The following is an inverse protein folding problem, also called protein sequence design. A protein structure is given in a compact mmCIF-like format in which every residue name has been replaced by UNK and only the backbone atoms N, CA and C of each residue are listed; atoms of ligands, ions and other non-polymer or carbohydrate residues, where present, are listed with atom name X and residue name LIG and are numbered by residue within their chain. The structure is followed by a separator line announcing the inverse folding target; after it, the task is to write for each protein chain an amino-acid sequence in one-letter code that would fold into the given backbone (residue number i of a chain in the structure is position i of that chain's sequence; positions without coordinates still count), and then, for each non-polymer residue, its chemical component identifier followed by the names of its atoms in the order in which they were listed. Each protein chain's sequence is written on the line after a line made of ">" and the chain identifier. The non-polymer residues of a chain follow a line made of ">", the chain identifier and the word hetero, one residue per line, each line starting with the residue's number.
data_IF_193306635662
#
_entry.id   IF_193306635662
#
_cell.length_a   1.000
_cell.length_b   1.000
_cell.length_c   1.000
_cell.angle_alpha   90.00
_cell.angle_beta   90.00
_cell.angle_gamma   90.00
#
_symmetry.space_group_name_H-M   'P 1'
#
loop_
_entity.id
_entity.type
_entity.pdbx_description
1 polymer ?
#
# COMPACT_ATOMS: atom_id res chain seq x y z
N UNK A 1 19.85 11.43 -22.88
CA UNK A 1 19.21 12.70 -22.93
C UNK A 1 19.01 12.58 -21.40
N UNK A 2 19.09 13.61 -20.77
CA UNK A 2 18.78 13.73 -19.19
C UNK A 2 17.76 13.52 -19.02
N UNK A 3 17.41 12.36 -18.22
CA UNK A 3 16.05 11.90 -17.63
C UNK A 3 15.88 13.56 -16.54
N UNK A 4 14.70 13.58 -17.31
CA UNK A 4 14.06 15.08 -16.38
C UNK A 4 13.37 14.23 -15.04
N UNK A 5 14.12 14.83 -13.93
CA UNK A 5 13.41 14.53 -12.67
C UNK A 5 12.12 15.09 -12.23
N UNK A 6 11.30 14.91 -11.69
CA UNK A 6 9.71 15.38 -11.59
C UNK A 6 10.14 14.99 -10.37
N UNK A 7 9.30 16.15 -9.26
CA UNK A 7 8.88 16.20 -8.19
C UNK A 7 7.37 15.70 -8.26
N UNK A 8 7.24 15.05 -7.18
CA UNK A 8 5.64 14.34 -6.70
C UNK A 8 4.66 15.43 -7.09
N UNK A 9 4.81 16.98 -6.60
CA UNK A 9 3.64 17.89 -6.51
C UNK A 9 4.22 18.25 -7.92
N UNK A 10 5.03 18.50 -8.71
CA UNK A 10 4.83 18.66 -10.15
C UNK A 10 4.04 17.67 -11.18
N UNK A 11 4.27 16.05 -10.69
CA UNK A 11 3.63 15.23 -11.61
C UNK A 11 1.71 15.40 -11.12
N UNK A 12 1.65 15.61 -9.87
CA UNK A 12 0.51 16.08 -9.62
C UNK A 12 -0.34 17.08 -9.93
N UNK A 13 0.64 18.66 -9.92
CA UNK A 13 0.20 19.28 -11.07
C UNK A 13 -0.19 19.33 -12.74
N UNK A 14 0.60 18.40 -13.06
CA UNK A 14 0.40 17.63 -14.41
C UNK A 14 -1.26 17.39 -14.64
N UNK A 15 -1.22 16.30 -13.52
CA UNK A 15 -2.89 16.08 -13.86
C UNK A 15 -3.92 16.81 -13.31
N UNK A 16 -3.76 17.92 -12.89
CA UNK A 16 -4.66 18.93 -12.35
C UNK A 16 -4.22 19.28 -13.38
N UNK A 17 -3.47 20.09 -14.46
CA UNK A 17 -3.74 20.98 -15.52
C UNK A 17 -3.74 19.56 -16.89
N UNK A 18 -4.49 18.58 -16.81
CA UNK A 18 -5.00 17.27 -17.76
C UNK A 18 -4.16 17.08 -18.96
N UNK A 19 -1.97 17.58 -18.22
CA UNK A 19 -1.31 17.49 -19.42
C UNK A 19 -0.99 15.87 -19.22
N UNK A 20 -0.78 15.42 -20.28
CA UNK A 20 -0.83 13.98 -20.62
C UNK A 20 0.40 13.08 -20.28
N UNK A 21 1.96 14.04 -19.99
CA UNK A 21 2.97 13.71 -19.30
C UNK A 21 2.96 13.40 -18.49
N UNK A 22 1.76 13.69 -17.94
CA UNK A 22 2.10 13.16 -15.87
C UNK A 22 1.73 11.77 -16.01
N UNK A 23 1.29 11.31 -16.71
CA UNK A 23 1.12 9.81 -16.98
C UNK A 23 2.23 9.24 -17.61
N UNK A 24 3.21 10.10 -18.16
CA UNK A 24 4.68 8.99 -18.76
C UNK A 24 5.81 9.78 -17.63
N UNK A 25 5.47 10.84 -17.08
CA UNK A 25 6.16 11.21 -15.71
C UNK A 25 5.69 10.17 -14.30
N UNK A 26 5.21 9.86 -14.02
CA UNK A 26 4.32 8.76 -13.07
C UNK A 26 5.01 7.09 -13.66
N UNK A 27 4.92 7.20 -14.71
CA UNK A 27 5.42 6.01 -14.80
C UNK A 27 7.28 5.93 -15.04
N UNK A 28 7.44 6.66 -15.47
CA UNK A 28 9.19 7.14 -15.32
C UNK A 28 9.47 6.78 -13.79
N UNK A 29 8.89 7.48 -12.84
CA UNK A 29 9.09 7.93 -11.45
C UNK A 29 8.87 6.64 -11.13
N UNK A 30 7.58 5.79 -11.00
CA UNK A 30 7.06 4.77 -9.90
C UNK A 30 7.07 3.38 -10.70
N UNK A 31 7.00 3.65 -12.17
CA UNK A 31 6.39 2.23 -12.73
C UNK A 31 7.65 0.94 -12.29
N UNK A 32 8.54 0.94 -12.07
CA UNK A 32 9.35 -0.41 -11.50
C UNK A 32 9.09 -0.40 -10.24
N UNK A 33 9.01 0.24 -9.39
CA UNK A 33 8.41 0.17 -7.75
C UNK A 33 6.83 -0.69 -8.22
N UNK A 34 5.98 0.05 -8.86
CA UNK A 34 4.81 -0.58 -8.98
C UNK A 34 4.45 -1.69 -9.62
N UNK A 35 5.49 -2.19 -10.52
CA UNK A 35 5.90 -3.65 -11.61
C UNK A 35 6.38 -4.76 -10.38
N UNK A 36 7.71 -4.29 -9.82
CA UNK A 36 7.94 -5.12 -8.77
C UNK A 36 7.17 -5.45 -7.59
N UNK A 37 6.21 -4.49 -7.58
CA UNK A 37 5.45 -4.92 -6.01
C UNK A 37 4.18 -5.54 -6.49
N UNK A 38 3.59 -5.58 -8.07
CA UNK A 38 2.17 -6.35 -8.50
C UNK A 38 3.63 -7.40 -8.86
N UNK A 39 4.30 -7.73 -9.08
CA UNK A 39 5.19 -9.05 -9.74
C UNK A 39 5.02 -10.25 -8.59
N UNK A 40 5.03 -9.66 -7.31
CA UNK A 40 4.85 -10.08 -6.28
C UNK A 40 3.39 -10.95 -5.97
N UNK A 41 2.44 -10.59 -6.44
CA UNK A 41 1.07 -11.43 -6.11
C UNK A 41 0.46 -11.66 -7.52
N UNK A 42 1.10 -11.57 -8.84
CA UNK A 42 0.36 -12.16 -9.94
C UNK A 42 1.79 -12.20 -11.12
N UNK A 43 1.58 -12.90 -12.59
CA UNK A 43 2.22 -13.33 -13.06
C UNK A 43 2.76 -11.96 -13.77
N UNK A 44 4.16 -11.77 -14.11
CA UNK A 44 4.55 -10.84 -14.54
C UNK A 44 3.89 -10.03 -16.06
N UNK A 45 3.57 -10.70 -16.88
CA UNK A 45 2.73 -10.15 -17.68
C UNK A 45 1.15 -9.03 -17.18
N UNK A 46 0.74 -10.18 -16.30
CA UNK A 46 -0.52 -9.42 -16.05
C UNK A 46 -0.25 -8.45 -14.84
N UNK A 47 0.64 -8.88 -14.71
CA UNK A 47 1.49 -7.05 -13.35
C UNK A 47 1.30 -5.93 -14.19
N UNK A 48 2.19 -6.22 -15.23
CA UNK A 48 2.06 -4.98 -16.10
C UNK A 48 0.96 -4.17 -16.71
N UNK A 49 -0.13 -5.30 -17.07
CA UNK A 49 -1.00 -4.68 -17.37
C UNK A 49 -1.83 -4.23 -16.33
N UNK A 50 -1.88 -4.51 -14.84
CA UNK A 50 -2.33 -3.71 -13.97
C UNK A 50 -1.75 -2.43 -13.24
N UNK A 51 -0.35 -2.63 -13.71
CA UNK A 51 0.45 -1.13 -13.70
C UNK A 51 -0.21 -0.09 -14.44
N UNK A 52 -0.22 -0.81 -15.94
CA UNK A 52 -1.12 0.26 -16.79
C UNK A 52 -2.49 0.89 -16.25
N UNK A 53 -3.08 0.10 -15.93
CA UNK A 53 -4.83 0.39 -15.80
C UNK A 53 -4.37 1.08 -14.20
N UNK A 54 -3.15 0.91 -13.46
CA UNK A 54 -3.25 1.71 -12.58
C UNK A 54 -2.89 3.49 -13.39
N UNK A 55 -2.29 3.91 -13.91
CA UNK A 55 -2.39 5.17 -14.37
C UNK A 55 -3.06 5.56 -15.19
N UNK A 56 -4.42 4.50 -15.91
CA UNK A 56 -5.49 5.06 -16.29
C UNK A 56 -6.27 5.49 -15.32
N UNK A 57 -6.10 4.82 -13.92
CA UNK A 57 -7.19 4.99 -12.72
C UNK A 57 -6.82 6.16 -12.23
N UNK A 58 -5.38 7.23 -12.05
CA UNK A 58 -4.70 7.96 -11.86
C UNK A 58 -5.13 9.10 -12.54
N UNK A 59 -5.22 8.76 -14.06
CA UNK A 59 -5.59 10.29 -14.89
C UNK A 59 -7.14 10.20 -14.81
N UNK A 60 -8.06 9.36 -14.43
CA UNK A 60 -9.53 9.51 -14.54
C UNK A 60 -10.13 9.94 -12.87
N UNK A 61 -9.13 9.77 -11.56
CA UNK A 61 -8.94 10.34 -10.25
C UNK A 61 -8.70 11.51 -10.04
N UNK A 62 -7.53 11.69 -10.51
CA UNK A 62 -6.98 12.89 -10.30
C UNK A 62 -7.30 14.15 -11.12
N UNK A 63 -7.94 14.99 -11.41
CA UNK A 63 -8.68 15.57 -10.46
C UNK A 63 -9.72 14.79 -10.29
N UNK A 64 -11.04 14.73 -8.85
CA UNK A 64 -10.29 15.80 -7.52
C UNK A 64 -10.17 15.06 -7.00
N UNK A 65 -9.40 14.30 -6.72
CA UNK A 65 -8.47 13.63 -5.56
C UNK A 65 -6.77 14.21 -6.05
N UNK A 66 -6.69 14.49 -4.56
CA UNK A 66 -5.19 15.43 -4.42
C UNK A 66 -4.54 14.54 -3.37
N UNK A 67 -3.82 13.24 -3.68
CA UNK A 67 -3.11 12.54 -2.57
C UNK A 67 -2.08 13.00 -1.95
N UNK A 68 -1.93 13.01 -1.18
CA UNK A 68 -0.54 13.55 -0.07
C UNK A 68 0.56 13.21 -0.37
N UNK A 69 -0.04 11.67 0.03
CA UNK A 69 1.47 10.70 -0.74
C UNK A 69 1.16 10.04 -2.20
N UNK A 70 1.31 10.05 -3.26
CA UNK A 70 1.29 9.89 -4.22
C UNK A 70 1.49 8.08 -4.47
N UNK A 71 2.71 7.64 -3.77
CA UNK A 71 3.20 6.50 -4.48
C UNK A 71 2.75 5.44 -3.37
N UNK A 72 2.18 5.77 -2.34
CA UNK A 72 1.23 5.21 -1.42
C UNK A 72 0.13 4.97 -2.32
N UNK A 73 -0.79 6.22 -2.46
CA UNK A 73 -1.99 6.02 -3.14
C UNK A 73 -1.43 5.42 -4.76
N UNK A 74 -1.14 5.04 -5.05
CA UNK A 74 -0.63 4.28 -6.22
C UNK A 74 -0.62 2.96 -6.13
N UNK A 75 0.22 2.60 -5.11
CA UNK A 75 0.10 1.08 -4.18
C UNK A 75 -1.34 0.66 -4.04
N UNK A 76 -2.13 1.40 -3.06
CA UNK A 76 -3.29 0.96 -3.31
C UNK A 76 -4.06 0.61 -5.01
N UNK A 77 -4.32 1.34 -5.50
CA UNK A 77 -5.37 1.49 -6.44
C UNK A 77 -4.46 0.35 -6.98
N UNK A 78 -3.09 0.38 -7.45
CA UNK A 78 -2.86 -1.02 -8.17
C UNK A 78 -2.89 -2.34 -7.27
N UNK A 79 -2.76 -2.45 -6.28
CA UNK A 79 -3.41 -3.23 -5.03
C UNK A 79 -4.51 -3.64 -5.56
N UNK A 80 -5.44 -3.15 -5.41
CA UNK A 80 -7.01 -3.22 -5.40
C UNK A 80 -7.28 -3.41 -6.62
N UNK A 81 -6.45 -3.45 -7.93
CA UNK A 81 -6.46 -4.32 -9.56
C UNK A 81 -5.86 -5.37 -9.89
N UNK A 82 -4.62 -5.63 -8.95
CA UNK A 82 -4.56 -6.78 -8.74
C UNK A 82 -4.82 -7.58 -8.24
N UNK A 83 -5.41 -7.50 -7.11
CA UNK A 83 -6.88 -8.64 -6.20
C UNK A 83 -7.89 -8.46 -7.24
N UNK A 84 -8.51 -7.50 -7.78
CA UNK A 84 -10.09 -7.51 -8.83
C UNK A 84 -9.62 -8.67 -9.71
N UNK A 85 -8.52 -8.50 -10.49
CA UNK A 85 -8.02 -9.56 -11.27
C UNK A 85 -7.45 -11.06 -10.93
N UNK A 86 -7.21 -11.65 -9.63
CA UNK A 86 -7.05 -12.81 -9.03
C UNK A 86 -8.26 -12.96 -8.77
N UNK A 87 -9.10 -12.26 -8.12
CA UNK A 87 -10.49 -13.10 -7.67
C UNK A 87 -11.84 -12.65 -7.99
N UNK A 88 -12.14 -12.96 -9.38
CA UNK A 88 -12.43 -12.19 -10.04
C UNK A 88 -14.53 -12.16 -9.53
N UNK A 89 -14.54 -13.45 -8.64
CA UNK A 89 -16.04 -13.70 -8.23
C UNK A 89 -15.86 -12.92 -7.06
N UNK A 90 -15.34 -12.60 -6.09
CA UNK A 90 -14.99 -12.16 -4.86
C UNK A 90 -14.89 -11.07 -4.76
N UNK A 91 -14.15 -10.22 -5.77
CA UNK A 91 -13.66 -8.85 -6.23
C UNK A 91 -14.32 -7.77 -5.40
N UNK A 92 -15.46 -7.76 -5.42
CA UNK A 92 -16.25 -6.38 -4.62
C UNK A 92 -16.60 -6.39 -2.94
N UNK A 93 -16.29 -7.84 -2.56
CA UNK A 93 -16.33 -7.74 -1.16
C UNK A 93 -14.59 -7.81 -0.55
N UNK A 94 -13.86 -7.80 -1.32
CA UNK A 94 -12.08 -8.26 -0.90
C UNK A 94 -12.25 -6.59 -0.83
N UNK A 95 -12.26 -5.87 -1.75
CA UNK A 95 -12.05 -4.32 -2.24
C UNK A 95 -12.73 -3.75 -1.59
N UNK A 96 -13.63 -3.58 -0.65
CA UNK A 96 -14.30 -3.36 0.04
C UNK A 96 -13.89 -3.74 1.28
N UNK A 97 -13.03 -4.50 1.97
CA UNK A 97 -11.96 -5.02 3.19
C UNK A 97 -10.72 -4.60 2.69
N UNK A 98 -10.60 -4.69 1.55
CA UNK A 98 -8.79 -4.14 1.92
C UNK A 98 -9.24 -2.56 1.74
N UNK A 99 -9.97 -2.02 1.46
CA UNK A 99 -9.70 -0.25 1.59
C UNK A 99 -9.81 -0.19 3.32
N UNK A 100 -10.68 -0.94 4.13
CA UNK A 100 -10.44 -1.13 5.67
C UNK A 100 -9.61 -1.50 6.44
N UNK A 101 -8.74 -1.94 5.91
CA UNK A 101 -7.35 -2.60 5.78
C UNK A 101 -6.46 -1.46 6.45
N UNK A 102 -6.43 -0.79 4.76
CA UNK A 102 -5.47 0.59 4.54
C UNK A 102 -5.49 1.71 4.98
N UNK A 103 -6.98 1.87 5.30
CA UNK A 103 -7.27 2.64 6.75
C UNK A 103 -6.91 2.54 7.60
N UNK A 104 -6.64 1.26 8.49
CA UNK A 104 -6.51 0.77 9.50
C UNK A 104 -5.20 0.62 10.13
N UNK A 105 -4.04 0.99 8.70
CA UNK A 105 -3.09 0.93 8.95
C UNK A 105 -2.88 2.88 8.92
N UNK A 106 -3.24 3.26 8.05
CA UNK A 106 -3.29 4.88 7.67
C UNK A 106 -3.55 5.42 9.08
N UNK A 107 -4.58 5.25 9.78
CA UNK A 107 -5.10 5.54 11.11
C UNK A 107 -3.92 5.82 12.17
N UNK A 108 -2.83 4.06 11.98
CA UNK A 108 -2.04 4.15 13.16
C UNK A 108 -1.04 4.94 12.51
N UNK A 109 -0.35 5.19 11.43
CA UNK A 109 0.09 5.78 10.64
C UNK A 109 0.06 7.25 10.93
N UNK A 110 -0.57 7.88 10.66
CA UNK A 110 -1.38 9.40 10.63
C UNK A 110 -0.86 10.58 11.25
N UNK A 111 -0.98 9.52 13.01
CA UNK A 111 -0.39 11.09 13.67
C UNK A 111 0.85 12.13 13.83
N UNK A 112 1.47 11.80 12.98
CA UNK A 112 2.69 12.53 13.10
C UNK A 112 2.75 13.30 11.90
N UNK A 113 2.66 14.29 12.06
CA UNK A 113 2.63 15.39 11.34
C UNK A 113 4.42 15.91 10.77
N UNK A 114 5.23 15.37 10.74
CA UNK A 114 6.32 15.07 10.52
C UNK A 114 6.81 14.61 8.73
N UNK A 115 7.15 15.48 8.30
CA UNK A 115 7.91 15.17 7.12
C UNK A 115 8.85 14.15 7.03
N UNK A 116 8.68 13.00 6.54
CA UNK A 116 9.49 12.12 6.38
C UNK A 116 10.59 12.03 4.93
N UNK A 117 11.78 12.52 5.13
CA UNK A 117 12.27 13.07 4.03
C UNK A 117 13.51 11.46 3.84
N UNK A 118 13.11 10.33 4.32
CA UNK A 118 14.02 8.91 4.52
C UNK A 118 13.33 7.93 2.74
N UNK A 119 14.78 7.34 2.30
CA UNK A 119 14.10 6.67 1.41
C UNK A 119 13.08 5.93 1.57
N UNK A 120 12.63 4.88 0.80
CA UNK A 120 11.70 3.91 0.94
C UNK A 120 11.85 2.44 1.22
N UNK A 121 13.37 2.86 0.98
CA UNK A 121 13.81 1.24 1.51
C UNK A 121 14.24 1.18 3.24
N UNK A 122 14.31 2.65 4.04
CA UNK A 122 14.36 2.47 5.38
C UNK A 122 13.17 2.27 6.02
N UNK A 123 12.30 3.06 5.24
CA UNK A 123 10.65 2.28 5.66
C UNK A 123 10.87 0.71 5.77
N UNK A 124 10.95 0.06 4.28
CA UNK A 124 10.90 -1.02 4.31
C UNK A 124 11.50 -1.90 4.98
N UNK A 125 12.89 -1.53 5.40
CA UNK A 125 13.24 -2.28 5.99
C UNK A 125 13.28 -1.99 7.66
N UNK A 126 12.89 -0.97 8.08
CA UNK A 126 12.62 -1.00 9.54
C UNK A 126 11.19 -1.92 9.85
N UNK A 127 10.31 -1.90 8.75
CA UNK A 127 8.93 -2.83 8.68
C UNK A 127 9.42 -4.36 8.98
N UNK A 128 10.58 -4.54 8.08
CA UNK A 128 10.71 -5.58 7.66
C UNK A 128 11.94 -6.20 9.39
N UNK A 129 12.15 -5.40 9.76
CA UNK A 129 12.95 -5.83 11.05
C UNK A 129 12.48 -5.78 12.29
N UNK A 130 10.70 -5.48 12.07
CA UNK A 130 10.04 -5.33 13.04
C UNK A 130 8.85 -6.39 13.01
N UNK A 131 9.11 -6.36 11.86
CA UNK A 131 7.94 -8.26 11.68
C UNK A 131 9.15 -9.22 11.84
N UNK A 132 10.44 -9.45 11.68
CA UNK A 132 11.42 -10.29 12.35
C UNK A 132 11.30 -10.14 13.50
N UNK A 133 11.18 -9.35 14.43
CA UNK A 133 11.02 -9.32 15.83
C UNK A 133 9.81 -9.80 16.62
N UNK A 134 8.94 -10.13 16.01
CA UNK A 134 7.28 -10.42 16.18
C UNK A 134 7.59 -12.04 16.44
N UNK A 135 6.50 -12.44 17.90
CA UNK A 135 6.49 -13.59 17.14
C UNK A 135 5.97 -14.14 16.08
N UNK A 136 6.03 -15.81 16.20
CA UNK A 136 5.58 -16.34 14.75
C UNK A 136 4.27 -15.62 14.37
N UNK A 137 3.26 -16.23 15.22
CA UNK A 137 1.92 -16.57 14.95
C UNK A 137 1.84 -14.82 14.61
N UNK A 138 1.95 -14.04 15.98
CA UNK A 138 1.51 -12.23 15.31
C UNK A 138 1.90 -12.08 14.30
N UNK A 139 3.24 -12.46 13.48
CA UNK A 139 3.41 -11.89 12.16
C UNK A 139 2.93 -12.22 11.29
N UNK A 140 2.55 -13.96 11.18
CA UNK A 140 1.49 -14.82 10.38
C UNK A 140 0.28 -14.21 10.27
N UNK A 141 -0.34 -13.65 10.91
CA UNK A 141 -1.76 -12.84 11.19
C UNK A 141 -1.51 -11.33 10.88
N UNK A 142 -0.10 -10.25 11.11
CA UNK A 142 0.09 -9.04 9.88
C UNK A 142 -0.17 -9.36 8.52
N UNK A 143 0.73 -10.33 8.36
CA UNK A 143 1.53 -10.39 6.91
C UNK A 143 -0.03 -10.84 6.56
N UNK A 144 -0.84 -11.91 6.83
CA UNK A 144 -1.95 -12.15 6.33
C UNK A 144 -3.04 -11.74 6.05
N UNK A 145 -3.47 -10.37 7.00
CA UNK A 145 -4.18 -9.39 7.32
C UNK A 145 -3.51 -7.99 5.78
N UNK A 146 -2.32 -8.01 5.94
CA UNK A 146 -2.03 -6.61 5.69
C UNK A 146 -1.20 -6.49 4.30
N UNK A 147 -1.09 -7.54 4.00
CA UNK A 147 0.05 -8.38 2.53
C UNK A 147 -1.33 -8.73 1.75
N UNK A 148 -1.90 -10.00 2.40
CA UNK A 148 -2.59 -11.39 1.67
C UNK A 148 -3.84 -10.49 1.62
N UNK A 149 -4.38 -9.70 2.23
CA UNK A 149 -5.71 -9.02 2.18
C UNK A 149 -6.90 -9.79 2.90
N UNK A 150 -6.27 -10.76 4.04
CA UNK A 150 -7.31 -12.27 4.52
C UNK A 150 -8.29 -11.18 5.53
N UNK A 151 -9.79 -11.48 5.56
CA UNK A 151 -10.53 -10.52 6.43
C UNK A 151 -10.55 -11.31 7.77
N UNK A 152 -11.16 -10.53 9.37
CA UNK A 152 -10.72 -11.36 10.37
C UNK A 152 -11.64 -12.51 10.15
N UNK A 153 -12.25 -12.97 9.66
CA UNK A 153 -13.18 -14.44 9.40
C UNK A 153 -12.38 -15.35 9.42
N UNK A 154 -11.33 -14.91 8.01
CA UNK A 154 -10.44 -15.92 7.44
C UNK A 154 -9.36 -16.08 8.72
N UNK A 155 -8.80 -15.40 8.98
CA UNK A 155 -7.94 -15.36 10.05
C UNK A 155 -8.42 -16.04 10.99
N UNK A 156 -9.75 -15.81 11.26
CA UNK A 156 -10.01 -16.68 12.49
C UNK A 156 -10.08 -17.95 12.56
N UNK A 157 -10.68 -18.36 11.23
CA UNK A 157 -10.45 -19.79 11.14
C UNK A 157 -9.25 -20.27 10.84
N UNK A 158 -8.53 -19.87 10.21
CA UNK A 158 -6.98 -20.19 9.67
C UNK A 158 -6.54 -20.55 11.33
N UNK A 159 -6.58 -19.25 12.33
CA UNK A 159 -6.14 -19.71 13.45
C UNK A 159 -6.19 -20.58 14.69
N UNK A 160 -7.70 -20.78 14.00
CA UNK A 160 -8.40 -21.20 15.59
C UNK A 160 -9.29 -20.65 16.79
N UNK A 161 -8.72 -19.07 16.40
CA UNK A 161 -8.80 -17.89 17.17
C UNK A 161 -10.39 -17.08 17.37
N UNK A 162 -11.01 -17.05 18.30
CA UNK A 162 -12.21 -15.65 17.78
C UNK A 162 -11.93 -14.39 17.18
N UNK A 163 -12.67 -14.25 16.24
CA UNK A 163 -12.34 -12.99 16.02
C UNK A 163 -12.32 -11.43 16.76
N UNK A 164 -13.13 -11.81 17.87
CA UNK A 164 -12.10 -10.55 19.00
C UNK A 164 -10.79 -10.59 19.14
N UNK A 165 -10.30 -11.72 19.21
CA UNK A 165 -8.89 -12.40 20.06
C UNK A 165 -8.00 -11.76 18.41
N UNK A 166 -8.33 -11.70 17.45
CA UNK A 166 -7.72 -11.48 16.01
C UNK A 166 -7.63 -10.40 16.14
N UNK A 167 -8.72 -9.31 16.19
CA UNK A 167 -8.82 -8.18 16.17
C UNK A 167 -8.18 -7.15 16.96
N UNK A 168 -7.50 -8.08 18.35
CA UNK A 168 -7.18 -7.15 19.72
C UNK A 168 -5.73 -7.64 19.32
N UNK A 169 -5.36 -8.58 18.79
CA UNK A 169 -4.01 -8.90 18.35
C UNK A 169 -3.64 -7.96 17.64
N UNK A 170 -4.14 -8.05 16.17
CA UNK A 170 -3.82 -6.66 15.48
C UNK A 170 -3.69 -5.28 15.99
N UNK A 171 -4.58 -4.61 16.68
CA UNK A 171 -4.58 -3.63 17.08
C UNK A 171 -3.26 -3.62 17.86
N UNK A 172 -2.86 -4.57 19.20
CA UNK A 172 -1.73 -4.16 19.44
C UNK A 172 -0.61 -4.64 18.92
N UNK A 173 -0.38 -5.31 17.66
CA UNK A 173 0.07 -4.91 17.01
C UNK A 173 0.45 -3.75 16.31
N UNK A 174 -0.24 -3.38 15.62
CA UNK A 174 0.10 -1.85 14.86
C UNK A 174 0.51 -1.13 16.11
N UNK A 175 0.02 -0.64 17.06
CA UNK A 175 0.52 -0.48 18.37
C UNK A 175 2.41 0.03 18.54
N UNK A 176 2.26 -1.16 18.72
CA UNK A 176 3.59 -1.95 18.32
C UNK A 176 4.54 -1.64 17.52
N UNK A 177 4.39 -1.35 16.38
CA UNK A 177 4.64 -1.09 15.20
C UNK A 177 4.86 0.60 15.38
N UNK A 178 3.87 1.24 15.52
CA UNK A 178 3.79 2.85 15.34
C UNK A 178 5.00 3.10 16.72
N UNK A 179 4.82 2.49 17.60
CA UNK A 179 5.96 2.44 18.55
C UNK A 179 7.61 2.36 18.22
N UNK A 180 7.70 1.35 17.44
CA UNK A 180 8.53 1.14 16.75
C UNK A 180 9.53 1.74 15.93
N UNK A 181 8.10 2.44 14.90
CA UNK A 181 8.79 3.50 13.91
C UNK A 181 8.97 4.83 14.68
N UNK A 182 8.38 5.17 15.47
CA UNK A 182 8.36 6.49 15.86
C UNK A 182 10.09 6.11 17.17
N UNK A 183 10.64 5.47 17.77
CA UNK A 183 11.83 5.08 18.53
C UNK A 183 12.80 5.17 17.35
N UNK A 184 12.40 4.84 15.91
CA UNK A 184 13.42 4.47 14.51
C UNK A 184 13.75 5.86 14.02
N UNK A 185 13.00 7.22 14.35
CA UNK A 185 12.50 8.34 13.99
C UNK A 185 12.16 8.17 12.65
N UNK A 186 11.27 7.19 12.12
CA UNK A 186 10.65 7.23 11.10
C UNK A 186 9.08 7.49 10.83
N UNK A 187 8.88 8.76 10.48
CA UNK A 187 8.11 9.51 10.63
C UNK A 187 6.99 9.59 9.41
N UNK A 188 5.63 8.63 9.09
CA UNK A 188 5.17 8.35 8.16
C UNK A 188 4.01 9.57 8.06
#
# INVERSE_FOLDING_TARGET
>A
GLRKMYTQEQILDMYFDRNQQAVSATSQMYGAKLTRFADTMIAHEDALECVNDTYIAAWNKIPPERPMRFLSWLYRVCRNIVCDRIDWNNASKRNSNMNCMLDELEECLADSNAKYEGELSDIARCLSDFLNGLETEKRVLFVRRYWYGMTIDELADMSGRSKSSVKTTLFRIRAELKKYLDEEGVYL
#
